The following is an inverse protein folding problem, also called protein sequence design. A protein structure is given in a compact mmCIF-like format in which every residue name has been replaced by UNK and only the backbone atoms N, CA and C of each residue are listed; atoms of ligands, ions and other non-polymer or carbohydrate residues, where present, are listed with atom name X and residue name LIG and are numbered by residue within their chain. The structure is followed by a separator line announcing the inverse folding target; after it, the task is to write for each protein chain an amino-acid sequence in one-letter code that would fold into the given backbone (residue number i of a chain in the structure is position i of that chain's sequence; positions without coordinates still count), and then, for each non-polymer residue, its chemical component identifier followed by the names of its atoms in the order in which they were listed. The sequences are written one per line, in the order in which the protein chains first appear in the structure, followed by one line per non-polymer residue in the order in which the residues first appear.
data_IF_813064207395
#
_entry.id   IF_813064207395
#
_cell.length_a   1.000
_cell.length_b   1.000
_cell.length_c   1.000
_cell.angle_alpha   90.00
_cell.angle_beta   90.00
_cell.angle_gamma   90.00
#
_symmetry.space_group_name_H-M   'P 1'
#
loop_
_entity.id
_entity.type
_entity.pdbx_description
1 polymer ?
#
# COMPACT_ATOMS: atom_id res chain seq x y z
N UNK A 1 64.77 25.27 -12.55
CA UNK A 1 64.85 24.55 -12.43
C UNK A 1 63.98 24.01 -13.10
N UNK A 2 63.21 23.78 -14.56
CA UNK A 2 62.48 22.78 -14.73
C UNK A 2 62.64 21.53 -14.94
N UNK A 3 62.68 20.71 -14.47
CA UNK A 3 62.80 18.85 -15.14
C UNK A 3 61.17 18.72 -16.17
N UNK A 4 61.28 18.13 -17.42
CA UNK A 4 60.97 18.24 -18.79
C UNK A 4 60.80 16.93 -18.29
N UNK A 5 59.33 16.42 -17.94
CA UNK A 5 59.27 15.07 -18.79
C UNK A 5 58.91 14.60 -19.76
N UNK A 6 59.17 13.72 -20.63
CA UNK A 6 59.37 13.28 -21.96
C UNK A 6 57.87 12.55 -22.58
N UNK A 7 57.48 12.33 -23.47
CA UNK A 7 56.18 11.79 -24.02
C UNK A 7 56.27 10.21 -24.70
N UNK A 8 56.89 9.71 -23.48
CA UNK A 8 56.68 8.02 -24.00
C UNK A 8 56.10 6.81 -23.23
N UNK A 9 55.63 7.60 -21.85
CA UNK A 9 54.77 6.75 -20.59
C UNK A 9 53.55 6.17 -21.28
N UNK A 10 53.24 7.25 -22.05
CA UNK A 10 51.05 7.02 -22.23
C UNK A 10 51.41 5.53 -23.47
N UNK A 11 52.23 5.30 -24.22
CA UNK A 11 51.97 4.18 -25.33
C UNK A 11 52.25 2.70 -24.64
N UNK A 12 52.69 2.58 -23.42
CA UNK A 12 53.02 0.88 -22.76
C UNK A 12 51.88 0.37 -21.78
N UNK A 13 51.57 1.61 -21.12
CA UNK A 13 50.34 1.62 -20.15
C UNK A 13 48.93 1.02 -20.85
N UNK A 14 48.70 1.08 -21.91
CA UNK A 14 47.61 0.82 -22.23
C UNK A 14 47.14 -0.70 -22.86
N UNK A 15 48.00 -1.55 -23.85
CA UNK A 15 48.12 -2.71 -23.99
C UNK A 15 48.47 -3.99 -22.56
N UNK A 16 49.09 -3.22 -21.61
CA UNK A 16 49.29 -4.17 -20.91
C UNK A 16 47.55 -4.30 -19.67
N UNK A 17 47.39 -3.33 -19.67
CA UNK A 17 46.02 -3.08 -18.88
C UNK A 17 44.80 -4.32 -19.92
N UNK A 18 45.04 -4.32 -21.41
CA UNK A 18 44.01 -5.56 -22.34
C UNK A 18 44.53 -7.16 -21.96
N UNK A 19 46.16 -7.21 -21.67
CA UNK A 19 46.30 -8.48 -21.16
C UNK A 19 45.94 -9.03 -20.25
N UNK A 20 45.67 -7.90 -19.34
CA UNK A 20 45.11 -8.71 -17.53
C UNK A 20 43.72 -8.73 -17.66
N UNK A 21 43.07 -8.06 -18.56
CA UNK A 21 41.46 -8.30 -18.39
C UNK A 21 41.34 -9.52 -19.29
N UNK A 22 41.71 -9.74 -20.78
CA UNK A 22 41.82 -10.99 -21.21
C UNK A 22 42.56 -12.12 -20.46
N UNK A 23 43.36 -12.40 -19.52
CA UNK A 23 43.82 -13.55 -18.43
C UNK A 23 42.77 -13.44 -17.98
N UNK A 24 41.97 -12.33 -17.12
CA UNK A 24 40.61 -12.82 -15.93
C UNK A 24 39.92 -13.02 -16.99
N UNK A 25 39.16 -12.81 -17.67
CA UNK A 25 38.13 -13.28 -18.93
C UNK A 25 38.61 -15.28 -18.47
N UNK A 26 39.33 -15.64 -19.67
CA UNK A 26 40.20 -16.60 -19.48
C UNK A 26 39.98 -17.27 -18.00
N UNK A 27 40.09 -17.14 -17.10
CA UNK A 27 40.38 -17.34 -15.92
C UNK A 27 38.72 -17.95 -15.01
N UNK A 28 38.01 -16.85 -15.79
CA UNK A 28 36.39 -16.80 -15.21
C UNK A 28 35.55 -18.38 -16.25
N UNK A 29 36.01 -18.40 -17.79
CA UNK A 29 35.56 -19.05 -18.30
C UNK A 29 36.23 -20.58 -18.12
N UNK A 30 37.18 -20.89 -17.16
CA UNK A 30 37.70 -22.39 -16.99
C UNK A 30 36.60 -22.67 -15.37
N UNK A 31 36.20 -21.47 -15.00
CA UNK A 31 35.95 -21.79 -13.13
C UNK A 31 34.52 -22.54 -13.81
N UNK A 32 33.58 -22.31 -14.60
CA UNK A 32 32.58 -23.20 -14.43
C UNK A 32 32.54 -24.46 -14.88
N UNK A 33 34.00 -25.22 -15.77
CA UNK A 33 33.71 -26.85 -16.10
C UNK A 33 34.29 -27.59 -14.72
N UNK A 34 34.62 -26.80 -13.30
CA UNK A 34 34.48 -27.95 -12.41
C UNK A 34 33.44 -27.90 -11.33
N UNK A 35 32.56 -27.39 -11.50
CA UNK A 35 31.57 -27.62 -10.74
C UNK A 35 30.17 -28.52 -11.09
N UNK A 36 31.07 -29.41 -11.95
CA UNK A 36 29.79 -30.84 -12.77
C UNK A 36 30.68 -32.62 -11.53
N UNK A 37 30.91 -31.98 -10.72
CA UNK A 37 30.95 -33.50 -10.10
C UNK A 37 30.83 -33.41 -8.65
N UNK A 38 29.71 -33.06 -7.85
CA UNK A 38 29.43 -33.47 -6.67
C UNK A 38 27.87 -34.25 -6.57
N UNK A 39 27.74 -35.72 -6.87
CA UNK A 39 26.42 -36.23 -7.07
C UNK A 39 25.86 -36.90 -5.75
N UNK A 40 24.43 -37.00 -5.15
CA UNK A 40 23.46 -37.22 -4.59
C UNK A 40 23.59 -37.77 -3.25
N UNK A 41 22.54 -38.40 -2.93
CA UNK A 41 21.38 -38.48 -2.58
C UNK A 41 20.10 -38.65 -1.95
N UNK A 42 18.61 -38.68 -2.02
CA UNK A 42 17.67 -39.38 -1.66
C UNK A 42 17.27 -38.68 0.12
N UNK A 43 16.04 -38.56 0.57
CA UNK A 43 14.88 -39.18 0.43
C UNK A 43 13.35 -38.73 0.62
N UNK A 44 12.20 -39.42 -0.17
CA UNK A 44 10.89 -38.96 -0.29
C UNK A 44 10.68 -39.78 1.36
N UNK A 45 9.35 -39.74 2.02
CA UNK A 45 8.03 -40.51 2.03
C UNK A 45 7.21 -39.57 2.78
N UNK A 46 6.16 -40.14 2.54
CA UNK A 46 4.44 -39.11 2.42
C UNK A 46 3.53 -39.46 3.76
N UNK A 47 2.76 -38.92 4.47
CA UNK A 47 1.90 -39.20 5.28
C UNK A 47 0.24 -38.74 5.56
N UNK A 48 -0.61 -39.52 4.60
CA UNK A 48 -1.94 -39.72 4.30
C UNK A 48 -2.45 -38.64 5.35
N UNK A 49 -3.76 -38.15 4.53
CA UNK A 49 -5.29 -37.82 5.26
C UNK A 49 -5.53 -38.86 5.87
N UNK A 50 -6.48 -38.13 6.99
CA UNK A 50 -7.98 -39.23 7.50
C UNK A 50 -8.98 -37.86 6.88
N UNK A 51 -10.35 -38.04 6.48
CA UNK A 51 -11.34 -38.03 6.86
C UNK A 51 -11.98 -38.88 7.57
N UNK A 52 -12.57 -38.05 8.29
CA UNK A 52 -14.03 -38.70 8.65
C UNK A 52 -15.31 -38.38 9.44
N UNK A 53 -17.06 -37.61 8.56
CA UNK A 53 -18.01 -37.99 9.54
C UNK A 53 -18.28 -37.22 10.58
N UNK A 54 -19.51 -36.25 10.52
CA UNK A 54 -21.05 -36.20 10.75
C UNK A 54 -21.12 -36.80 12.29
N UNK A 55 -22.00 -36.16 12.92
CA UNK A 55 -23.54 -36.62 13.68
C UNK A 55 -23.82 -35.46 13.88
N UNK A 56 -25.31 -35.89 13.56
CA UNK A 56 -26.99 -35.50 14.15
C UNK A 56 -27.06 -35.19 15.44
N UNK A 57 -28.08 -34.38 15.63
CA UNK A 57 -29.42 -34.43 16.22
C UNK A 57 -29.77 -32.54 16.23
N UNK A 58 -30.89 -32.46 15.70
CA UNK A 58 -32.05 -32.60 16.02
C UNK A 58 -33.11 -31.42 16.79
N UNK A 59 -34.24 -31.44 16.64
CA UNK A 59 -35.11 -30.19 16.46
C UNK A 59 -35.88 -30.63 18.19
N UNK A 60 -36.29 -29.26 18.69
CA UNK A 60 -36.83 -28.86 19.75
C UNK A 60 -37.98 -27.67 19.38
N UNK A 61 -39.67 -27.79 18.97
CA UNK A 61 -40.38 -26.81 18.77
C UNK A 61 -41.01 -26.07 20.14
N UNK A 62 -41.56 -24.79 19.66
CA UNK A 62 -42.64 -23.55 20.26
C UNK A 62 -42.75 -23.25 21.81
N UNK A 63 -43.96 -22.46 22.20
CA UNK A 63 -44.30 -21.35 21.58
C UNK A 63 -45.04 -19.81 22.24
N UNK A 64 -45.08 -19.04 21.36
CA UNK A 64 -46.24 -18.24 22.21
C UNK A 64 -46.23 -17.56 22.96
N UNK A 65 -45.71 -16.03 23.52
CA UNK A 65 -47.51 -15.36 24.03
C UNK A 65 -47.13 -13.51 23.51
N UNK A 66 -48.48 -13.40 22.99
CA UNK A 66 -48.19 -12.07 22.75
C UNK A 66 -49.48 -11.44 24.10
N UNK A 67 -49.20 -10.00 24.70
CA UNK A 67 -49.75 -9.07 25.18
C UNK A 67 -49.79 -7.86 24.70
N UNK A 68 -50.74 -6.88 24.07
CA UNK A 68 -50.98 -5.83 23.77
C UNK A 68 -51.87 -5.06 24.86
N UNK A 69 -52.04 -3.94 25.61
CA UNK A 69 -52.45 -3.01 25.18
C UNK A 69 -52.58 -1.85 25.72
N UNK A 70 -51.96 0.07 25.51
CA UNK A 70 -52.92 0.79 25.75
C UNK A 70 -53.30 1.13 27.49
N UNK A 71 -52.82 2.22 28.11
CA UNK A 71 -54.03 3.60 27.29
C UNK A 71 -53.57 5.05 28.12
N UNK A 72 -53.04 6.37 27.20
CA UNK A 72 -53.22 7.83 26.96
C UNK A 72 -52.96 8.41 28.44
N UNK A 73 -52.16 9.58 28.66
CA UNK A 73 -52.13 10.58 28.20
C UNK A 73 -51.74 12.15 28.88
N UNK A 74 -51.22 13.21 27.80
CA UNK A 74 -50.88 14.06 28.60
C UNK A 74 -49.44 14.90 29.28
N UNK A 75 -48.95 15.53 28.25
CA UNK A 75 -48.17 17.03 28.27
C UNK A 75 -49.08 17.88 28.89
N UNK A 76 -48.30 19.20 29.48
CA UNK A 76 -47.11 19.72 28.88
C UNK A 76 -46.33 20.44 30.34
N UNK A 77 -44.97 20.91 30.25
CA UNK A 77 -44.93 22.11 30.35
C UNK A 77 -43.21 22.57 31.22
N UNK A 78 -42.50 23.04 30.35
CA UNK A 78 -41.37 23.62 30.74
C UNK A 78 -41.02 24.56 32.33
N UNK A 79 -39.50 23.11 32.67
CA UNK A 79 -39.21 24.48 33.74
C UNK A 79 -37.24 24.52 33.29
N UNK A 80 -36.20 25.47 33.01
CA UNK A 80 -35.44 25.71 33.14
C UNK A 80 -33.95 25.11 33.99
N UNK A 81 -33.23 24.05 33.24
CA UNK A 81 -32.07 23.93 33.72
C UNK A 81 -30.71 24.80 34.28
N UNK A 82 -30.37 25.10 35.09
CA UNK A 82 -28.92 25.84 35.24
C UNK A 82 -28.08 25.25 35.49
N UNK A 83 -26.93 25.94 35.38
CA UNK A 83 -25.09 25.78 35.39
C UNK A 83 -25.33 24.56 36.11
N UNK A 84 -24.52 23.16 35.22
CA UNK A 84 -23.66 22.04 35.57
C UNK A 84 -22.40 22.54 36.34
N UNK A 85 -21.71 22.75 37.52
CA UNK A 85 -20.42 23.65 38.07
C UNK A 85 -19.35 22.70 37.41
N UNK A 86 -18.09 22.64 37.00
CA UNK A 86 -17.10 21.73 37.13
C UNK A 86 -16.50 21.77 38.09
N UNK A 87 -15.70 20.68 38.43
CA UNK A 87 -15.00 20.63 39.49
C UNK A 87 -13.60 20.04 39.04
N UNK A 88 -12.30 21.06 39.09
CA UNK A 88 -11.25 20.38 39.05
C UNK A 88 -10.69 19.53 40.14
N UNK A 89 -10.04 18.34 39.29
CA UNK A 89 -9.25 17.68 39.77
C UNK A 89 -7.78 17.91 40.18
N UNK A 90 -6.97 19.17 40.55
CA UNK A 90 -5.76 19.27 40.15
C UNK A 90 -5.37 19.28 41.91
N UNK A 91 -5.02 18.41 42.61
CA UNK A 91 -4.35 18.83 43.66
C UNK A 91 -3.09 17.82 43.55
N UNK A 92 -1.82 18.35 43.36
CA UNK A 92 -0.53 18.18 42.90
C UNK A 92 0.20 17.66 44.26
N UNK A 93 0.93 16.57 44.61
CA UNK A 93 2.24 16.52 44.99
C UNK A 93 3.02 15.47 44.39
N UNK A 94 4.76 15.51 44.51
CA UNK A 94 5.53 15.06 43.89
C UNK A 94 5.69 13.62 44.60
N UNK A 95 6.19 12.94 43.45
CA UNK A 95 7.23 11.96 43.14
C UNK A 95 7.27 10.58 41.99
N UNK A 96 8.60 10.59 41.53
CA UNK A 96 8.79 9.77 40.31
C UNK A 96 8.19 8.54 40.54
N UNK A 97 7.82 8.03 39.75
CA UNK A 97 6.88 6.66 39.35
C UNK A 97 6.90 5.94 37.53
N UNK A 98 7.29 5.45 37.08
CA UNK A 98 7.18 5.02 35.88
C UNK A 98 6.18 5.13 35.12
N UNK A 99 5.92 5.46 33.98
CA UNK A 99 4.33 5.69 33.13
C UNK A 99 4.06 4.59 33.23
N UNK A 100 2.34 4.93 33.80
CA UNK A 100 1.90 3.46 33.29
C UNK A 100 1.21 3.41 32.03
N UNK A 101 1.95 3.00 30.95
CA UNK A 101 1.78 2.24 29.54
C UNK A 101 -0.20 1.28 29.47
N UNK A 102 -0.71 2.22 29.83
CA UNK A 102 -1.70 1.52 30.02
C UNK A 102 -2.15 1.60 28.40
N UNK A 103 -1.85 0.79 27.27
CA UNK A 103 -2.38 0.78 26.52
C UNK A 103 -4.13 -0.12 26.15
N UNK A 104 -4.73 0.08 25.34
CA UNK A 104 -6.16 -0.67 24.78
C UNK A 104 -5.77 -2.06 25.65
N UNK A 105 -7.57 -2.25 26.45
CA UNK A 105 -7.41 -3.29 27.26
C UNK A 105 -7.15 -4.63 26.45
N UNK A 106 -6.97 -4.65 25.15
CA UNK A 106 -6.78 -5.99 24.41
C UNK A 106 -5.44 -6.01 24.04
N UNK A 107 -4.30 -5.09 24.70
CA UNK A 107 -3.03 -5.25 25.15
C UNK A 107 -2.82 -6.07 26.63
N UNK A 108 -3.55 -5.70 27.25
CA UNK A 108 -3.66 -6.44 28.83
C UNK A 108 -3.70 -7.74 28.81
N UNK A 109 -4.74 -7.91 27.90
CA UNK A 109 -5.54 -9.36 27.60
C UNK A 109 -4.26 -10.38 26.88
N UNK A 110 -3.94 -9.65 25.83
CA UNK A 110 -2.64 -10.35 24.86
C UNK A 110 -1.15 -10.83 26.48
N UNK A 111 -1.20 -9.76 27.13
CA UNK A 111 -0.12 -9.53 27.83
C UNK A 111 -0.21 -10.90 29.11
N UNK A 112 -1.64 -10.94 29.10
CA UNK A 112 -1.53 -12.41 30.27
C UNK A 112 -1.74 -13.91 29.51
N UNK A 113 -1.74 -13.69 28.14
CA UNK A 113 -1.22 -14.79 27.44
C UNK A 113 -0.45 -15.05 26.95
N UNK A 114 0.85 -14.74 27.31
CA UNK A 114 2.75 -14.33 27.06
C UNK A 114 2.52 -13.73 25.88
N UNK A 115 1.58 -12.86 25.23
CA UNK A 115 1.95 -12.66 23.90
C UNK A 115 2.49 -10.80 23.97
N UNK A 116 3.69 -11.21 23.93
CA UNK A 116 4.23 -9.52 23.94
C UNK A 116 4.43 -8.93 22.42
N UNK A 117 3.50 -7.92 21.98
CA UNK A 117 3.36 -6.72 20.80
C UNK A 117 4.61 -6.03 20.56
N UNK A 118 5.82 -6.48 19.62
CA UNK A 118 6.61 -5.56 19.66
C UNK A 118 6.76 -4.72 17.88
N UNK A 119 7.61 -3.55 17.81
CA UNK A 119 8.19 -2.91 16.75
C UNK A 119 8.50 -3.88 15.30
N UNK A 120 7.80 -4.56 14.44
CA UNK A 120 8.75 -5.05 13.84
C UNK A 120 8.69 -4.24 12.19
N UNK A 121 9.81 -4.57 11.42
CA UNK A 121 9.59 -4.26 9.47
C UNK A 121 8.53 -4.45 9.24
N UNK A 122 8.24 -4.14 8.40
CA UNK A 122 7.23 -4.45 7.23
C UNK A 122 7.58 -5.48 6.26
N UNK A 123 6.58 -6.43 5.92
CA UNK A 123 6.40 -7.67 5.45
C UNK A 123 5.74 -7.45 4.31
N UNK A 124 4.79 -6.10 4.04
CA UNK A 124 4.66 -6.07 2.39
C UNK A 124 4.25 -4.49 2.66
N UNK A 125 4.54 -3.85 1.69
CA UNK A 125 4.18 -2.64 1.17
C UNK A 125 3.18 -2.22 0.07
N UNK A 126 2.39 -1.13 0.43
CA UNK A 126 1.57 -0.86 -0.73
C UNK A 126 2.48 0.67 -1.27
N UNK A 127 2.87 -0.09 -2.05
CA UNK A 127 4.25 1.29 -3.00
C UNK A 127 3.39 2.37 -3.90
N UNK A 128 2.57 2.15 -4.18
CA UNK A 128 1.62 3.02 -5.38
C UNK A 128 0.92 2.86 -5.64
N UNK A 129 -0.10 3.24 -6.75
CA UNK A 129 0.10 5.06 -7.46
C UNK A 129 -0.35 5.43 -6.63
N UNK A 130 0.03 6.95 -6.19
CA UNK A 130 -0.18 8.60 -6.38
C UNK A 130 -1.35 8.39 -6.53
N UNK A 131 -2.74 8.72 -6.34
CA UNK A 131 -4.16 8.96 -6.54
C UNK A 131 -4.76 7.62 -6.93
N UNK A 132 -4.07 6.30 -6.98
CA UNK A 132 -4.54 5.16 -7.41
C UNK A 132 -5.77 4.38 -6.77
N UNK A 133 -5.61 5.04 -5.02
CA UNK A 133 -6.60 4.33 -4.01
C UNK A 133 -6.06 3.80 -2.70
N UNK A 134 -4.63 4.00 -2.51
CA UNK A 134 -3.79 2.92 -1.34
C UNK A 134 -4.49 3.53 -0.79
N UNK A 135 -5.19 4.62 -0.09
CA UNK A 135 -5.60 5.35 0.95
C UNK A 135 -7.02 4.20 1.48
N UNK A 136 -7.74 3.80 0.41
CA UNK A 136 -9.20 2.77 0.28
C UNK A 136 -8.36 2.04 0.78
N UNK A 137 -7.57 1.11 0.04
CA UNK A 137 -6.96 0.07 -0.09
C UNK A 137 -6.35 -0.21 1.21
N UNK A 138 -5.47 0.90 2.32
CA UNK A 138 -4.99 0.14 3.59
C UNK A 138 -6.00 0.57 4.60
N UNK A 139 -7.00 1.49 4.65
CA UNK A 139 -7.99 1.09 5.67
C UNK A 139 -9.14 0.11 5.43
N UNK A 140 -8.82 -0.40 4.23
CA UNK A 140 -10.01 -1.93 4.33
C UNK A 140 -8.98 -2.83 4.77
N UNK A 141 -7.80 -2.94 4.48
CA UNK A 141 -6.83 -4.10 4.57
C UNK A 141 -6.64 -4.25 6.29
N UNK A 142 -7.24 -2.86 7.04
CA UNK A 142 -6.41 -2.85 8.72
C UNK A 142 -8.30 -3.56 9.20
N UNK A 143 -8.80 -4.18 8.52
CA UNK A 143 -9.79 -4.35 8.95
C UNK A 143 -9.85 -6.28 9.17
N UNK A 144 -8.68 -6.58 9.01
CA UNK A 144 -8.33 -7.82 8.83
C UNK A 144 -7.46 -8.24 10.69
N UNK A 145 -7.80 -9.25 11.34
CA UNK A 145 -7.51 -9.13 12.65
C UNK A 145 -5.41 -9.39 12.56
N UNK A 146 -5.31 -9.58 11.42
CA UNK A 146 -3.86 -10.27 11.33
C UNK A 146 -3.16 -9.28 10.42
N UNK A 147 -3.78 -7.80 9.92
CA UNK A 147 -2.77 -6.70 9.64
C UNK A 147 -2.79 -5.63 10.34
N UNK A 148 -2.09 -5.08 10.56
CA UNK A 148 -1.37 -3.75 11.14
C UNK A 148 -0.22 -3.16 10.18
N UNK A 149 -0.93 -1.91 10.27
CA UNK A 149 -0.24 -0.46 9.75
C UNK A 149 -0.10 0.72 10.05
N UNK A 150 0.60 1.07 9.65
CA UNK A 150 1.08 2.49 10.17
C UNK A 150 0.12 3.26 9.38
N UNK A 151 -0.27 4.64 10.34
CA UNK A 151 -0.99 5.37 9.92
C UNK A 151 -0.97 6.49 8.93
N UNK A 152 0.03 6.97 8.81
CA UNK A 152 1.00 7.82 8.10
C UNK A 152 1.58 7.10 6.77
N UNK A 153 1.92 7.96 5.84
CA UNK A 153 2.84 7.37 4.79
C UNK A 153 4.25 7.77 5.11
N UNK A 154 5.15 6.91 5.30
CA UNK A 154 6.15 6.99 6.13
C UNK A 154 7.85 7.43 5.50
N UNK A 155 7.35 7.30 4.24
CA UNK A 155 8.57 8.06 3.16
C UNK A 155 9.56 7.86 3.48
N UNK A 156 10.08 6.58 4.15
CA UNK A 156 11.12 5.65 4.55
C UNK A 156 12.26 5.63 3.12
N UNK A 157 11.74 4.89 2.40
CA UNK A 157 12.68 4.31 1.10
C UNK A 157 12.79 5.77 0.07
N UNK A 158 12.16 6.59 0.37
CA UNK A 158 12.28 7.89 -0.56
C UNK A 158 12.88 9.19 0.32
N UNK A 159 12.28 9.74 1.42
CA UNK A 159 13.10 10.82 1.82
C UNK A 159 13.96 10.44 3.20
N UNK A 160 13.54 9.65 3.72
CA UNK A 160 14.00 9.33 5.18
C UNK A 160 15.07 7.94 5.52
N UNK A 161 15.81 7.79 4.08
CA UNK A 161 16.10 6.25 4.37
C UNK A 161 17.40 6.32 4.89
N UNK A 162 18.58 7.79 5.36
CA UNK A 162 19.76 7.66 5.87
C UNK A 162 19.38 7.52 7.44
N UNK A 163 17.88 7.98 7.87
CA UNK A 163 17.95 7.80 9.04
C UNK A 163 17.58 6.19 9.28
N UNK A 164 18.11 5.13 8.73
CA UNK A 164 18.27 3.78 9.11
C UNK A 164 16.98 2.88 10.06
N UNK A 165 16.98 1.71 9.77
CA UNK A 165 15.95 0.70 9.84
C UNK A 165 15.40 0.85 11.11
N UNK A 166 16.74 1.61 12.13
CA UNK A 166 15.69 1.49 13.06
C UNK A 166 14.92 2.25 13.66
N UNK A 167 14.86 3.37 12.80
CA UNK A 167 14.19 4.72 12.70
C UNK A 167 12.65 4.10 12.10
N UNK A 168 12.76 3.44 11.42
CA UNK A 168 12.23 2.93 10.40
C UNK A 168 11.11 1.73 10.95
N UNK A 169 11.40 1.27 11.56
CA UNK A 169 10.81 -0.31 12.48
C UNK A 169 10.06 1.16 13.89
N UNK A 170 10.88 2.07 14.45
CA UNK A 170 9.83 2.95 15.45
C UNK A 170 8.94 3.37 14.88
N UNK A 171 8.30 3.46 13.29
CA UNK A 171 7.34 4.62 12.79
C UNK A 171 6.25 3.41 12.44
N UNK A 172 6.33 2.13 12.89
CA UNK A 172 5.16 0.68 12.42
C UNK A 172 5.02 0.95 13.77
N UNK A 173 3.06 -0.20 13.49
CA UNK A 173 2.75 -0.28 15.04
C UNK A 173 3.36 -1.72 15.48
N UNK A 174 2.63 -1.80 17.58
CA UNK A 174 3.53 -3.20 17.76
C UNK A 174 2.65 -3.83 17.54
N UNK A 175 2.87 -5.22 16.61
CA UNK A 175 2.41 -6.64 16.15
C UNK A 175 2.74 -8.07 16.99
N UNK A 176 2.02 -8.93 16.98
CA UNK A 176 2.13 -10.24 17.09
C UNK A 176 2.65 -10.63 16.40
N UNK A 177 3.73 -12.37 16.32
CA UNK A 177 4.01 -12.92 15.61
C UNK A 177 3.34 -13.28 14.45
N UNK A 178 1.98 -13.74 14.35
CA UNK A 178 1.00 -14.01 13.36
C UNK A 178 0.49 -12.79 12.74
N UNK A 179 0.44 -11.38 12.98
CA UNK A 179 0.23 -10.63 12.37
C UNK A 179 1.33 -9.65 11.37
N UNK A 180 0.53 -9.57 10.11
CA UNK A 180 1.67 -8.60 9.17
C UNK A 180 1.93 -7.47 9.06
N UNK A 181 3.02 -6.32 9.29
CA UNK A 181 3.15 -5.36 9.21
C UNK A 181 3.03 -4.64 8.14
N UNK A 182 2.03 -3.84 7.81
CA UNK A 182 2.46 -3.00 6.43
C UNK A 182 2.66 -1.24 6.67
N UNK A 183 3.09 -0.35 5.59
CA UNK A 183 3.19 0.54 5.41
C UNK A 183 2.94 0.88 4.17
N UNK A 184 2.01 2.70 3.52
CA UNK A 184 1.66 3.13 2.27
C UNK A 184 2.43 3.86 2.17
N UNK A 185 3.07 4.09 1.23
CA UNK A 185 3.68 5.45 0.52
C UNK A 185 3.84 5.21 -1.12
N UNK A 186 3.26 6.25 -1.47
CA UNK A 186 2.36 6.26 -2.95
C UNK A 186 3.49 6.74 -3.75
N UNK A 187 4.60 7.16 -3.67
CA UNK A 187 6.22 7.85 -4.27
C UNK A 187 6.69 6.76 -4.43
N UNK A 188 6.78 5.78 -3.46
CA UNK A 188 8.05 4.77 -4.07
C UNK A 188 7.84 4.19 -5.27
N UNK A 189 6.46 3.82 -5.71
CA UNK A 189 6.75 3.09 -6.79
C UNK A 189 7.26 3.80 -8.34
N UNK A 190 7.71 5.38 -8.44
CA UNK A 190 8.06 5.94 -9.08
C UNK A 190 9.89 6.51 -8.78
N UNK A 191 9.66 6.30 -7.39
CA UNK A 191 11.65 6.97 -7.38
C UNK A 191 11.98 5.54 -7.56
N UNK A 192 13.40 6.17 -8.13
CA UNK A 192 14.55 5.89 -8.64
C UNK A 192 15.68 4.59 -7.94
N UNK A 193 15.35 5.05 -6.64
CA UNK A 193 16.43 4.41 -5.64
C UNK A 193 15.78 3.00 -4.94
N UNK A 194 14.11 3.19 -4.84
CA UNK A 194 13.31 2.59 -4.04
C UNK A 194 13.64 1.31 -3.93
N UNK A 195 13.32 0.79 -5.33
CA UNK A 195 13.38 -1.01 -5.63
C UNK A 195 14.39 -1.35 -5.17
N UNK A 196 15.78 -0.83 -4.82
CA UNK A 196 17.36 -1.59 -4.91
C UNK A 196 17.54 -1.52 -2.75
N UNK A 197 16.23 -0.23 -2.47
CA UNK A 197 16.67 -0.61 -1.45
C UNK A 197 15.72 -1.32 -0.47
N UNK A 198 14.17 -1.05 -1.07
CA UNK A 198 13.46 -1.99 -0.79
C UNK A 198 14.21 -3.53 -0.08
N UNK A 199 14.81 -3.80 -1.56
CA UNK A 199 15.48 -5.50 -1.93
C UNK A 199 16.27 -5.24 -0.81
N UNK A 200 17.35 -4.32 -0.42
CA UNK A 200 18.26 -5.25 0.73
C UNK A 200 17.83 -4.89 1.75
N UNK A 201 16.52 -4.10 2.53
CA UNK A 201 15.93 -4.40 3.52
C UNK A 201 15.72 -6.21 3.26
N UNK A 202 14.50 -6.37 2.26
CA UNK A 202 13.96 -7.63 2.57
C UNK A 202 13.33 -7.89 1.21
N UNK A 203 14.66 -8.93 1.03
CA UNK A 203 14.09 -10.10 -0.54
C UNK A 203 12.98 -10.22 -1.18
N UNK A 204 12.28 -10.90 -0.05
CA UNK A 204 11.09 -11.44 0.12
C UNK A 204 9.86 -10.50 0.37
N UNK A 205 9.87 -9.08 0.09
CA UNK A 205 8.58 -8.47 0.42
C UNK A 205 7.74 -8.51 -0.58
N UNK A 206 6.82 -8.91 -0.13
CA UNK A 206 5.56 -8.58 -0.70
C UNK A 206 5.13 -7.09 -1.43
N UNK A 207 5.05 -7.07 -2.70
CA UNK A 207 4.59 -5.38 -2.97
C UNK A 207 3.15 -5.51 -3.48
N UNK A 208 2.15 -4.31 -3.17
CA UNK A 208 0.99 -4.15 -3.81
C UNK A 208 1.12 -2.78 -4.42
N UNK A 209 0.60 -3.00 -5.62
CA UNK A 209 0.49 -1.65 -6.55
C UNK A 209 -1.14 -1.70 -6.48
N UNK A 210 -1.95 -0.41 -6.27
CA UNK A 210 -3.05 0.24 -6.66
C UNK A 210 -2.95 1.05 -7.99
N UNK A 211 -3.45 0.60 -8.93
CA UNK A 211 -3.28 1.31 -10.46
C UNK A 211 -4.66 1.35 -10.80
N UNK A 212 -4.58 2.68 -11.59
CA UNK A 212 -6.16 3.69 -11.92
C UNK A 212 -5.76 4.03 -13.40
N UNK A 213 -6.43 4.33 -14.23
CA UNK A 213 -6.37 5.13 -15.51
C UNK A 213 -5.97 5.98 -15.51
N UNK A 214 -4.50 5.96 -16.13
CA UNK A 214 -3.61 7.27 -16.47
C UNK A 214 -4.35 8.34 -16.31
N UNK A 215 -5.06 8.58 -17.17
CA UNK A 215 -5.71 10.19 -17.40
C UNK A 215 -6.66 10.58 -16.45
N UNK A 216 -7.18 9.56 -15.98
CA UNK A 216 -8.10 9.86 -13.96
C UNK A 216 -7.26 10.28 -13.42
N UNK A 217 -6.15 9.25 -13.18
CA UNK A 217 -5.37 10.00 -12.31
C UNK A 217 -4.62 10.78 -12.14
N UNK A 218 -4.07 11.41 -13.56
CA UNK A 218 -3.47 12.31 -13.71
C UNK A 218 -4.35 13.70 -13.67
N UNK A 219 -5.61 13.84 -13.81
CA UNK A 219 -6.38 14.69 -13.09
C UNK A 219 -6.96 14.91 -11.44
N UNK A 220 -6.56 13.65 -11.53
CA UNK A 220 -7.19 13.86 -10.06
C UNK A 220 -5.63 14.40 -9.13
N UNK A 221 -4.34 14.12 -9.51
CA UNK A 221 -3.62 14.48 -9.01
C UNK A 221 -3.45 15.81 -8.87
N UNK A 222 -3.99 16.69 -10.45
CA UNK A 222 -4.35 17.88 -10.79
C UNK A 222 -4.85 18.52 -9.68
N UNK A 223 -6.40 17.75 -9.62
CA UNK A 223 -7.34 18.56 -8.37
C UNK A 223 -6.75 18.53 -6.93
N UNK A 224 -5.75 17.55 -6.66
CA UNK A 224 -5.37 17.45 -5.34
C UNK A 224 -4.80 19.23 -5.06
N UNK A 225 -3.51 18.90 -5.97
CA UNK A 225 -2.88 20.47 -6.07
C UNK A 225 -3.54 21.55 -6.50
N UNK A 226 -4.55 21.76 -7.08
CA UNK A 226 -5.50 22.84 -7.36
C UNK A 226 -6.13 23.06 -5.96
N UNK A 227 -6.71 22.26 -5.03
CA UNK A 227 -7.17 22.38 -3.45
C UNK A 227 -6.30 22.87 -2.93
N UNK A 228 -4.86 23.24 -3.52
CA UNK A 228 -3.51 23.67 -2.18
C UNK A 228 -3.05 24.98 -2.76
N UNK A 229 -3.20 25.37 -4.05
CA UNK A 229 -2.66 26.70 -4.65
C UNK A 229 -3.60 27.31 -5.28
N UNK A 230 -3.70 28.63 -4.65
CA UNK A 230 -4.60 29.77 -5.00
C UNK A 230 -3.91 30.06 -6.46
N UNK A 231 -4.85 30.29 -7.99
CA UNK A 231 -4.15 30.63 -9.00
C UNK A 231 -3.76 29.87 -9.80
N UNK A 232 -4.54 27.91 -10.02
CA UNK A 232 -3.44 26.97 -10.61
C UNK A 232 -3.87 27.16 -11.85
N UNK A 233 -2.79 26.88 -12.96
CA UNK A 233 -2.97 27.14 -14.35
C UNK A 233 -4.08 26.04 -15.23
N UNK A 234 -4.70 26.10 -16.17
CA UNK A 234 -5.58 25.06 -16.44
C UNK A 234 -4.86 23.76 -16.87
N UNK A 235 -5.62 22.39 -16.68
CA UNK A 235 -4.70 21.23 -16.61
C UNK A 235 -3.89 20.89 -18.08
N UNK A 236 -4.69 21.12 -19.15
CA UNK A 236 -4.68 21.81 -20.41
C UNK A 236 -3.26 22.34 -20.82
N UNK A 237 -2.67 23.23 -19.96
CA UNK A 237 -1.75 24.25 -19.97
C UNK A 237 -0.59 24.02 -19.83
N UNK A 238 -1.33 22.83 -18.93
CA UNK A 238 0.14 21.89 -17.67
C UNK A 238 0.31 20.33 -18.26
N UNK A 239 -0.32 20.12 -19.36
CA UNK A 239 -0.34 19.02 -19.66
C UNK A 239 0.06 18.50 -21.33
N UNK A 240 0.35 19.97 -22.05
CA UNK A 240 0.98 20.04 -23.19
C UNK A 240 1.97 20.83 -23.44
N UNK A 241 2.66 21.19 -24.48
CA UNK A 241 4.10 21.91 -24.24
C UNK A 241 3.41 23.28 -25.37
N UNK A 242 3.72 24.27 -24.86
CA UNK A 242 3.39 25.60 -25.48
C UNK A 242 1.94 25.77 -26.30
N UNK A 243 0.79 25.14 -25.83
CA UNK A 243 -0.24 24.86 -26.38
C UNK A 243 -0.76 23.90 -28.05
N UNK A 244 0.67 23.17 -27.51
CA UNK A 244 0.60 22.16 -29.06
C UNK A 244 0.11 21.08 -28.88
N UNK A 245 0.00 19.69 -29.59
CA UNK A 245 -0.51 18.37 -29.34
C UNK A 245 0.30 17.95 -28.35
N UNK A 246 1.54 18.06 -28.42
CA UNK A 246 2.71 17.26 -27.43
C UNK A 246 2.48 17.64 -26.17
N UNK A 247 2.50 16.00 -25.84
CA UNK A 247 1.97 15.51 -23.90
C UNK A 247 4.03 15.90 -23.65
N UNK A 248 3.54 16.97 -22.36
CA UNK A 248 4.44 17.41 -21.60
C UNK A 248 4.75 16.27 -20.69
N UNK A 249 5.49 15.23 -21.03
CA UNK A 249 6.08 14.21 -20.03
C UNK A 249 7.18 14.57 -19.03
N UNK A 250 7.67 15.96 -19.11
CA UNK A 250 8.01 16.06 -17.82
C UNK A 250 7.58 16.55 -16.54
N UNK A 251 6.29 16.86 -16.43
CA UNK A 251 5.01 17.07 -15.58
C UNK A 251 4.50 15.88 -15.23
N UNK A 252 4.69 16.21 -13.97
CA UNK A 252 5.05 15.22 -12.89
C UNK A 252 4.05 14.16 -12.84
N UNK A 253 2.04 15.07 -12.84
CA UNK A 253 1.09 14.01 -12.86
C UNK A 253 0.99 13.43 -14.24
N UNK A 254 1.78 13.68 -15.26
CA UNK A 254 1.90 12.70 -16.35
C UNK A 254 2.61 11.84 -16.55
N UNK A 255 3.74 11.48 -16.15
CA UNK A 255 4.79 10.79 -15.92
C UNK A 255 4.98 9.86 -14.81
N UNK A 256 4.03 10.19 -14.01
CA UNK A 256 3.57 8.77 -12.85
C UNK A 256 2.70 8.18 -13.60
N UNK A 257 2.22 8.41 -14.30
CA UNK A 257 1.12 7.61 -15.23
C UNK A 257 1.28 6.40 -16.28
N UNK A 258 3.24 6.83 -16.43
CA UNK A 258 3.51 5.71 -17.26
C UNK A 258 3.84 4.37 -17.00
N UNK A 259 2.97 3.82 -15.96
CA UNK A 259 3.72 2.21 -15.46
C UNK A 259 4.51 1.80 -16.21
N UNK A 260 4.14 1.18 -17.26
CA UNK A 260 5.54 0.31 -17.53
C UNK A 260 6.31 0.70 -17.30
N UNK A 261 6.88 1.83 -17.55
CA UNK A 261 8.79 2.45 -17.22
C UNK A 261 8.65 2.30 -15.97
N UNK A 262 7.86 2.61 -14.96
CA UNK A 262 8.35 2.50 -13.49
C UNK A 262 8.72 0.50 -13.05
N UNK A 263 7.77 -0.04 -13.85
CA UNK A 263 7.40 -1.52 -13.23
C UNK A 263 9.14 -2.31 -13.74
N UNK A 264 8.82 -1.88 -15.33
CA UNK A 264 10.16 -2.50 -15.57
C UNK A 264 11.59 -2.30 -14.67
N UNK A 265 11.90 -1.14 -14.15
CA UNK A 265 12.69 -0.53 -12.87
C UNK A 265 12.48 -1.64 -12.20
N UNK A 266 11.35 -1.39 -10.91
CA UNK A 266 11.30 -2.38 -10.31
C UNK A 266 11.09 -4.02 -10.43
N UNK A 267 11.12 -4.37 -11.67
CA UNK A 267 11.39 -6.09 -12.15
C UNK A 267 12.58 -6.60 -12.35
N UNK A 268 13.58 -5.77 -12.30
CA UNK A 268 15.10 -5.51 -11.99
C UNK A 268 15.52 -5.85 -10.69
N UNK A 269 14.48 -5.83 -9.47
CA UNK A 269 15.07 -6.12 -8.35
C UNK A 269 13.98 -7.00 -7.45
N UNK A 270 12.54 -7.20 -8.25
CA UNK A 270 12.14 -8.75 -7.60
C UNK A 270 11.33 -8.96 -8.56
N UNK A 271 10.57 -10.10 -8.43
CA UNK A 271 10.05 -11.00 -9.44
C UNK A 271 8.62 -10.80 -9.16
N UNK A 272 7.90 -10.76 -10.92
CA UNK A 272 6.34 -10.62 -10.79
C UNK A 272 5.97 -11.03 -9.64
N UNK A 273 5.86 -12.20 -9.25
CA UNK A 273 5.07 -12.93 -8.47
C UNK A 273 5.02 -12.45 -6.94
N UNK A 274 6.25 -11.87 -6.61
CA UNK A 274 5.91 -10.53 -5.24
C UNK A 274 5.01 -9.58 -5.50
N UNK A 275 4.30 -9.32 -6.45
CA UNK A 275 3.73 -8.28 -6.82
C UNK A 275 2.36 -8.91 -7.14
N UNK A 276 1.15 -7.65 -6.48
CA UNK A 276 -0.15 -7.64 -6.69
C UNK A 276 -0.51 -6.39 -7.53
N UNK A 277 -1.00 -6.47 -8.40
CA UNK A 277 -1.95 -4.99 -8.83
C UNK A 277 -3.06 -5.24 -8.78
N UNK A 278 -3.56 -4.20 -8.23
CA UNK A 278 -4.93 -3.72 -7.20
C UNK A 278 -5.74 -3.16 -8.08
N UNK A 279 -6.74 -3.22 -9.04
CA UNK A 279 -7.50 -2.45 -10.02
C UNK A 279 -8.27 -0.97 -8.95
N UNK A 280 -8.42 0.34 -9.53
CA UNK A 280 -8.72 1.20 -8.16
C UNK A 280 -10.16 1.36 -8.83
N UNK A 281 -10.35 1.06 -9.93
CA UNK A 281 -11.27 1.12 -10.67
C UNK A 281 -12.63 -0.19 -9.93
N UNK A 282 -12.02 -1.15 -9.85
CA UNK A 282 -12.71 -2.07 -9.50
C UNK A 282 -12.61 -2.26 -7.77
N UNK A 283 -11.72 -1.74 -6.92
CA UNK A 283 -11.69 -1.31 -5.66
C UNK A 283 -12.82 -0.46 -5.24
N UNK A 284 -13.76 0.55 -5.98
CA UNK A 284 -14.59 1.18 -6.03
C UNK A 284 -15.94 0.71 -6.18
N UNK A 285 -15.90 -0.38 -7.14
CA UNK A 285 -17.12 -1.32 -7.61
C UNK A 285 -17.55 -1.98 -6.86
N UNK A 286 -16.44 -3.02 -6.93
CA UNK A 286 -16.82 -4.40 -5.86
C UNK A 286 -15.11 -4.07 -5.14
N UNK A 287 -15.20 -3.86 -4.01
CA UNK A 287 -13.91 -3.44 -2.85
C UNK A 287 -13.80 -5.13 -2.61
N UNK A 288 -14.65 -5.73 -2.17
CA UNK A 288 -14.55 -7.34 -1.62
C UNK A 288 -13.77 -8.68 -2.58
N UNK A 289 -13.89 -7.81 -3.90
CA UNK A 289 -13.41 -9.31 -4.80
C UNK A 289 -11.92 -8.77 -4.68
N UNK A 290 -11.67 -7.17 -4.85
CA UNK A 290 -10.10 -6.93 -4.54
C UNK A 290 -9.43 -7.17 -3.60
N UNK A 291 -10.04 -7.15 -2.46
CA UNK A 291 -9.62 -7.05 -1.02
C UNK A 291 -9.10 -8.60 -1.32
N UNK A 292 -10.55 -9.52 -1.60
CA UNK A 292 -10.28 -10.75 -1.75
C UNK A 292 -9.15 -11.28 -1.94
N UNK A 293 -8.51 -10.92 -3.23
CA UNK A 293 -6.83 -11.03 -3.78
C UNK A 293 -5.89 -10.98 -2.85
N UNK A 294 -6.15 -9.32 -2.30
CA UNK A 294 -4.81 -9.16 -1.56
C UNK A 294 -4.84 -10.36 -0.39
N UNK A 295 -5.68 -10.25 0.20
CA UNK A 295 -5.80 -11.72 1.53
C UNK A 295 -5.30 -12.98 0.83
N UNK A 296 -5.39 -13.26 -0.25
CA UNK A 296 -4.73 -14.59 -0.80
C UNK A 296 -3.46 -14.15 -0.98
N UNK A 297 -3.05 -13.04 -1.60
CA UNK A 297 -1.97 -12.61 -1.90
C UNK A 297 -0.86 -12.79 -0.77
N UNK A 298 -1.44 -12.43 0.49
CA UNK A 298 -0.76 -12.19 1.83
C UNK A 298 -0.80 -13.21 2.48
N UNK A 299 -1.43 -14.38 1.63
CA UNK A 299 -1.77 -15.85 2.76
C UNK A 299 -2.30 -16.06 3.67
N UNK A 300 -3.17 -14.33 3.84
CA UNK A 300 -4.30 -14.37 5.07
C UNK A 300 -5.68 -15.31 4.50
N UNK A 301 -6.65 -15.70 5.45
CA UNK A 301 -8.16 -15.89 5.77
C UNK A 301 -8.51 -14.94 5.11
N UNK A 302 -9.67 -15.68 4.51
CA UNK A 302 -10.73 -14.56 3.78
C UNK A 302 -11.63 -14.35 4.70
N UNK A 303 -11.05 -13.14 5.70
CA UNK A 303 -12.21 -13.00 7.06
C UNK A 303 -12.90 -11.45 6.36
N UNK A 304 -12.43 -10.73 5.30
CA UNK A 304 -12.77 -9.54 5.02
C UNK A 304 -13.95 -9.60 4.09
N UNK A 305 -15.45 -9.37 4.22
CA UNK A 305 -16.30 -9.95 3.32
C UNK A 305 -17.68 -8.68 2.95
N UNK A 306 -18.38 -8.98 2.28
CA UNK A 306 -19.35 -7.91 1.59
C UNK A 306 -19.94 -7.08 3.12
N UNK A 307 -20.31 -7.24 3.74
CA UNK A 307 -20.84 -7.30 5.55
C UNK A 307 -19.85 -6.18 5.99
N UNK A 308 -18.47 -5.98 5.60
CA UNK A 308 -17.82 -4.46 5.90
C UNK A 308 -17.85 -4.05 5.54
N UNK A 309 -18.61 -3.90 4.18
CA UNK A 309 -18.97 -2.67 3.18
C UNK A 309 -20.63 -1.95 2.99
N UNK A 310 -20.36 -0.75 2.73
CA UNK A 310 -21.94 -0.33 2.42
C UNK A 310 -21.58 0.72 1.24
N UNK A 311 -22.18 1.08 0.71
CA UNK A 311 -21.77 2.40 -0.72
C UNK A 311 -22.90 3.47 -0.07
N UNK A 312 -22.23 4.50 -0.25
CA UNK A 312 -22.68 5.48 -0.05
C UNK A 312 -22.95 6.80 -0.98
N UNK A 313 -24.16 6.61 -1.61
CA UNK A 313 -24.87 7.20 -2.77
C UNK A 313 -24.27 8.38 -3.07
N UNK A 314 -24.70 9.19 -2.12
CA UNK A 314 -24.19 11.24 -1.75
C UNK A 314 -22.77 10.97 -1.90
N UNK A 315 -21.96 10.24 -1.56
CA UNK A 315 -20.58 10.28 -1.51
C UNK A 315 -19.99 9.72 -3.09
N UNK A 316 -20.43 8.66 -3.84
CA UNK A 316 -19.91 7.70 -4.39
C UNK A 316 -19.21 6.76 -4.58
N UNK A 317 -19.11 6.45 -3.37
CA UNK A 317 -18.07 5.80 -3.16
C UNK A 317 -17.76 4.76 -1.50
N UNK A 318 -17.87 3.19 -1.73
CA UNK A 318 -17.42 1.86 -0.56
C UNK A 318 -17.03 2.98 0.88
N UNK A 319 -17.52 2.31 1.83
CA UNK A 319 -17.64 3.08 2.97
C UNK A 319 -17.70 1.95 4.26
N UNK A 320 -16.84 1.79 5.25
CA UNK A 320 -17.19 0.94 6.08
C UNK A 320 -18.48 1.59 7.32
N UNK A 321 -19.10 -0.50 7.31
CA UNK A 321 -20.02 -0.96 8.18
C UNK A 321 -19.14 -0.20 9.70
N UNK A 322 -19.76 -0.37 10.33
CA UNK A 322 -19.89 -0.65 11.83
C UNK A 322 -18.85 -1.71 12.45
N UNK A 323 -18.35 -1.68 13.34
CA UNK A 323 -17.65 -2.90 13.64
C UNK A 323 -17.49 -2.79 15.76
N UNK A 324 -16.68 -3.55 16.04
CA UNK A 324 -16.70 -3.92 17.43
C UNK A 324 -15.65 -2.92 18.03
N UNK A 325 -14.85 -2.28 17.29
CA UNK A 325 -13.65 -1.14 17.26
C UNK A 325 -14.37 -0.05 16.89
N UNK A 326 -15.23 0.08 15.81
CA UNK A 326 -16.03 1.32 15.48
C UNK A 326 -17.25 1.56 15.40
N UNK A 327 -17.52 1.96 16.32
CA UNK A 327 -19.39 2.06 16.65
C UNK A 327 -19.93 2.53 15.48
N UNK A 328 -19.55 3.51 14.56
CA UNK A 328 -20.18 4.30 13.58
C UNK A 328 -19.59 3.86 12.16
N UNK A 329 -20.57 3.96 11.54
CA UNK A 329 -19.83 4.06 10.22
C UNK A 329 -18.75 5.12 9.53
N UNK A 330 -17.60 4.20 8.74
CA UNK A 330 -16.63 4.79 8.55
C UNK A 330 -16.29 5.39 6.94
N UNK A 331 -16.82 6.43 6.34
CA UNK A 331 -16.36 6.91 4.62
C UNK A 331 -15.19 7.27 4.95
N UNK A 332 -14.23 7.84 4.16
CA UNK A 332 -13.26 8.12 3.87
C UNK A 332 -13.59 10.00 3.94
N UNK A 333 -12.75 10.87 4.43
CA UNK A 333 -12.62 12.21 3.92
C UNK A 333 -12.47 12.69 3.30
N UNK A 334 -13.16 13.68 3.35
CA UNK A 334 -13.44 15.33 2.00
C UNK A 334 -12.50 14.86 1.22
N UNK A 335 -10.83 14.65 1.33
CA UNK A 335 -9.96 14.55 0.57
C UNK A 335 -9.93 13.51 -0.10
N UNK A 336 -10.48 12.61 0.15
CA UNK A 336 -10.74 11.75 -0.86
C UNK A 336 -12.23 11.27 -1.57
N UNK A 337 -12.16 11.01 -3.29
CA UNK A 337 -12.90 11.38 -3.90
C UNK A 337 -13.39 13.28 -4.22
N UNK A 338 -12.25 13.73 -4.84
CA UNK A 338 -12.97 14.86 -5.02
C UNK A 338 -13.33 15.40 -5.96
N UNK A 339 -14.16 16.11 -6.73
CA UNK A 339 -14.89 16.29 -8.09
C UNK A 339 -13.56 16.91 -8.77
N UNK A 340 -13.88 16.17 -9.63
CA UNK A 340 -12.83 16.72 -10.82
C UNK A 340 -12.93 18.05 -11.71
N UNK A 341 -12.32 18.87 -11.95
CA UNK A 341 -12.71 19.85 -12.74
C UNK A 341 -12.91 19.05 -14.47
N UNK A 342 -13.96 20.31 -15.21
CA UNK A 342 -14.12 20.08 -16.55
C UNK A 342 -12.52 19.82 -17.15
N UNK A 343 -12.47 19.03 -18.22
CA UNK A 343 -10.88 18.89 -18.86
C UNK A 343 -12.04 18.88 -20.24
N UNK A 344 -11.22 19.34 -21.44
CA UNK A 344 -11.57 19.22 -22.87
C UNK A 344 -11.40 17.24 -23.40
N UNK A 345 -12.95 17.37 -23.88
CA UNK A 345 -12.83 16.03 -23.97
C UNK A 345 -11.76 15.82 -25.36
N UNK A 346 -11.24 16.40 -26.20
CA UNK A 346 -9.98 16.47 -27.17
C UNK A 346 -8.55 16.20 -26.60
N UNK A 347 -8.16 16.76 -25.33
CA UNK A 347 -7.29 16.93 -23.96
C UNK A 347 -7.58 15.54 -23.93
N UNK A 348 -8.46 14.94 -22.92
CA UNK A 348 -8.63 13.74 -22.41
C UNK A 348 -8.38 12.82 -23.87
N UNK A 349 -8.40 12.61 -25.01
CA UNK A 349 -8.26 11.74 -25.91
C UNK A 349 -7.18 11.70 -26.50
N UNK A 350 -6.58 12.86 -26.40
CA UNK A 350 -4.89 13.14 -26.65
C UNK A 350 -3.84 12.57 -25.80
N UNK A 351 -4.36 12.46 -24.34
CA UNK A 351 -3.53 11.72 -23.33
C UNK A 351 -4.43 9.91 -23.17
N UNK A 352 -5.37 9.77 -23.59
CA UNK A 352 -5.80 8.54 -23.98
C UNK A 352 -4.61 7.87 -25.06
N UNK A 353 -4.70 8.95 -26.34
CA UNK A 353 -3.71 7.99 -27.28
C UNK A 353 -2.19 8.24 -26.45
N UNK A 354 -1.51 9.28 -26.18
CA UNK A 354 -0.31 8.70 -25.50
C UNK A 354 -0.05 8.14 -24.58
N UNK A 355 -1.21 7.94 -23.91
CA UNK A 355 -0.88 6.50 -22.66
C UNK A 355 -0.83 5.11 -23.27
N UNK A 356 -1.75 4.95 -24.47
CA UNK A 356 -2.33 3.04 -25.28
C UNK A 356 -0.84 2.93 -25.15
N UNK A 357 -0.28 3.08 -25.97
CA UNK A 357 1.13 2.50 -25.86
C UNK A 357 1.40 1.51 -24.77
N UNK A 358 1.89 2.91 -23.86
CA UNK A 358 2.27 2.18 -22.40
C UNK A 358 0.92 1.45 -21.44
N UNK A 359 -0.06 1.57 -21.28
CA UNK A 359 -0.59 0.60 -20.98
C UNK A 359 -1.09 -0.58 -21.86
N UNK A 360 -0.90 -0.90 -23.32
CA UNK A 360 -0.58 -2.25 -23.44
C UNK A 360 0.54 -3.15 -23.05
N UNK A 361 1.58 -1.85 -23.10
CA UNK A 361 2.94 -2.64 -22.49
C UNK A 361 2.47 -3.29 -20.83
N UNK A 362 2.02 -2.15 -20.36
CA UNK A 362 1.79 -2.64 -18.54
C UNK A 362 0.90 -4.16 -18.31
N UNK A 363 0.13 -4.14 -19.50
CA UNK A 363 -0.63 -5.21 -19.27
C UNK A 363 -0.09 -6.89 -19.61
N UNK A 364 0.48 -6.30 -20.43
CA UNK A 364 1.91 -7.42 -21.19
C UNK A 364 2.33 -8.15 -20.18
N UNK A 365 3.44 -6.80 -19.51
CA UNK A 365 4.02 -7.10 -18.22
C UNK A 365 3.43 -7.85 -16.80
N UNK A 366 2.22 -7.24 -16.88
CA UNK A 366 1.57 -7.72 -16.26
C UNK A 366 0.64 -8.90 -15.84
N UNK A 367 0.59 -9.97 -17.20
CA UNK A 367 -0.57 -10.13 -17.56
C UNK A 367 -2.08 -10.08 -17.24
N UNK A 368 -2.37 -8.80 -17.24
CA UNK A 368 -3.84 -8.17 -16.59
C UNK A 368 -4.05 -6.67 -17.49
N UNK A 369 -5.60 -7.15 -18.21
CA UNK A 369 -6.02 -5.60 -19.20
C UNK A 369 -7.09 -5.21 -17.66
N UNK A 370 -6.50 -3.64 -17.75
CA UNK A 370 -7.44 -3.05 -16.86
C UNK A 370 -8.40 -2.10 -17.53
N UNK A 371 -8.81 -2.47 -18.43
CA UNK A 371 -10.07 -2.17 -19.38
C UNK A 371 -9.73 -0.11 -19.56
N UNK A 372 -8.55 0.34 -20.10
CA UNK A 372 -8.24 1.83 -20.16
C UNK A 372 -7.67 2.11 -21.68
N UNK A 373 -8.08 1.15 -22.59
CA UNK A 373 -7.30 1.32 -24.16
C UNK A 373 -8.24 1.96 -24.75
#
# INVERSE_FOLDING_TARGET
MELRKGPWSKKIIVPACFLVILIWIFLIDNSLLLAGLAGKPTSQKPRNSISSTQTHNQNLDHPYAKDTSLINDVEPKHKKLSKLQMVSLWTGNSSVKEGNLAGPRTYQILKQQGLMPSKQLPTALIIGVKKGGTRALLEFLRLHPAIRAAGSEVHFFDHHYIKGFHWYRHRMPPTLATQITMEKTPSYFVTSEVPRRVQRMNPAMKLILVVRDPVTRAISDYTQVRSKRANMPRFEDLAFLNGSKIVDTSWVPLKIGVYARHLERWLHYFPLSQFLFVSGERLIVDPVAEITRVQDFLGLKRVICERHFYFNATKGFPCLLKSEERPTPHCLGKNKGRSHPYIDPVAIQRLRDFYRPFNQRFYQLTGMDFGWL
#
